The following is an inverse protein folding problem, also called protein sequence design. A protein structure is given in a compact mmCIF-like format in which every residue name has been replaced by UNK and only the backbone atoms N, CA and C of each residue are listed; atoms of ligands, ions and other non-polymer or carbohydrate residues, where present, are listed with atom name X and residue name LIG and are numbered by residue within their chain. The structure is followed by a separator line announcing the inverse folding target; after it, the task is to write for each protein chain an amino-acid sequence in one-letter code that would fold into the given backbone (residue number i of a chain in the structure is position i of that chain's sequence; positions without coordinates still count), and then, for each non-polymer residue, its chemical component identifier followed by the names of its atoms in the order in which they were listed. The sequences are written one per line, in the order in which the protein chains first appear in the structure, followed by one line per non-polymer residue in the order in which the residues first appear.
data_IF_286004028635
#
_entry.id   IF_286004028635
#
_cell.length_a   1.000
_cell.length_b   1.000
_cell.length_c   1.000
_cell.angle_alpha   90.00
_cell.angle_beta   90.00
_cell.angle_gamma   90.00
#
_symmetry.space_group_name_H-M   'P 1'
#
loop_
_entity.id
_entity.type
_entity.pdbx_description
1 polymer ?
#
# COMPACT_ATOMS: atom_id res chain seq x y z
N UNK A 1 -9.55 -10.35 -0.77
CA UNK A 1 -10.20 -10.20 0.68
C UNK A 1 -10.47 -8.58 0.01
N UNK A 2 -12.30 -8.42 0.37
CA UNK A 2 -12.97 -7.45 0.19
C UNK A 2 -13.05 -6.33 1.38
N UNK A 3 -12.82 -5.15 1.47
CA UNK A 3 -13.17 -4.25 2.66
C UNK A 3 -12.94 -2.69 2.17
N UNK A 4 -14.27 -2.34 2.98
CA UNK A 4 -14.46 -0.85 2.59
C UNK A 4 -13.65 -0.05 3.42
N UNK A 5 -13.03 0.74 2.85
CA UNK A 5 -12.17 1.61 3.04
C UNK A 5 -12.62 2.79 4.45
N UNK A 6 -11.93 3.18 5.27
CA UNK A 6 -12.32 3.99 6.23
C UNK A 6 -13.61 5.19 6.02
N UNK A 7 -12.45 5.39 5.03
CA UNK A 7 -12.40 6.93 4.28
C UNK A 7 -13.85 6.92 3.36
N UNK A 8 -14.52 6.13 3.05
CA UNK A 8 -16.12 5.75 2.58
C UNK A 8 -17.34 5.44 3.85
N UNK A 9 -16.61 4.59 4.97
CA UNK A 9 -17.28 4.30 5.81
C UNK A 9 -17.92 5.22 6.51
N UNK A 10 -16.59 6.27 6.99
CA UNK A 10 -17.30 7.53 7.25
C UNK A 10 -17.87 8.31 7.06
N UNK A 11 -17.57 8.75 5.22
CA UNK A 11 -18.41 9.64 4.55
C UNK A 11 -20.41 8.84 4.23
N UNK A 12 -20.23 7.78 4.80
CA UNK A 12 -21.65 7.53 4.40
C UNK A 12 -22.91 8.03 5.23
N UNK A 13 -23.58 8.53 5.13
CA UNK A 13 -24.53 9.40 5.87
C UNK A 13 -26.16 8.24 6.25
N UNK A 14 -26.21 7.13 5.83
CA UNK A 14 -26.90 6.20 5.99
C UNK A 14 -26.32 5.19 7.06
N UNK A 15 -27.18 4.94 7.97
CA UNK A 15 -26.58 4.36 9.31
C UNK A 15 -26.76 2.83 9.02
N UNK A 16 -27.55 2.18 8.25
CA UNK A 16 -27.80 0.69 7.92
C UNK A 16 -26.75 0.45 7.12
N UNK A 17 -26.15 1.19 6.05
CA UNK A 17 -24.98 0.74 4.93
C UNK A 17 -23.93 0.90 5.16
N UNK A 18 -23.71 2.14 7.02
CA UNK A 18 -22.33 2.35 7.67
C UNK A 18 -22.25 1.03 8.16
N UNK A 19 -23.49 0.20 8.81
CA UNK A 19 -23.19 -0.61 9.77
C UNK A 19 -22.90 -2.21 9.14
N UNK A 20 -23.56 -2.10 8.29
CA UNK A 20 -23.45 -3.25 7.01
C UNK A 20 -21.77 -3.46 6.29
N UNK A 21 -21.38 -2.30 5.60
CA UNK A 21 -20.23 -2.36 5.15
C UNK A 21 -19.21 -3.00 6.48
N UNK A 22 -19.76 -2.29 7.78
CA UNK A 22 -18.43 -2.73 9.00
C UNK A 22 -18.77 -4.11 9.52
N UNK A 23 -19.59 -4.60 8.98
CA UNK A 23 -19.87 -6.04 9.13
C UNK A 23 -19.27 -7.07 8.01
N UNK A 24 -19.22 -6.36 7.03
CA UNK A 24 -18.48 -7.08 6.01
C UNK A 24 -16.65 -7.46 6.19
N UNK A 25 -16.53 -5.95 6.87
CA UNK A 25 -15.19 -5.80 6.99
C UNK A 25 -14.90 -6.65 7.86
N UNK A 26 -15.74 -6.96 9.27
CA UNK A 26 -15.03 -7.91 10.44
C UNK A 26 -15.19 -9.85 9.80
N UNK A 27 -15.98 -9.78 9.09
CA UNK A 27 -16.25 -11.11 8.22
C UNK A 27 -15.07 -11.39 7.67
N UNK A 28 -14.60 -10.55 6.64
CA UNK A 28 -13.08 -10.37 5.60
C UNK A 28 -12.13 -10.54 6.51
N UNK A 29 -12.17 -10.04 8.09
CA UNK A 29 -11.15 -10.28 8.82
C UNK A 29 -11.08 -11.92 8.80
N UNK A 30 -12.22 -12.36 9.30
CA UNK A 30 -12.31 -13.40 10.16
C UNK A 30 -11.75 -14.30 8.90
N UNK A 31 -12.08 -14.20 7.87
CA UNK A 31 -11.52 -14.96 6.67
C UNK A 31 -10.48 -15.23 6.32
N UNK A 32 -9.53 -14.08 6.38
CA UNK A 32 -7.94 -13.58 6.60
C UNK A 32 -7.19 -14.03 7.44
N UNK A 33 -7.81 -13.98 8.41
CA UNK A 33 -7.41 -14.84 9.64
C UNK A 33 -7.30 -15.79 9.89
N UNK A 34 -8.36 -16.89 9.39
CA UNK A 34 -8.49 -17.96 9.11
C UNK A 34 -7.23 -18.63 8.22
N UNK A 35 -7.78 -18.10 6.95
CA UNK A 35 -6.56 -18.38 5.65
C UNK A 35 -5.28 -18.18 6.11
N UNK A 36 -4.63 -16.98 6.72
CA UNK A 36 -3.40 -16.80 7.65
C UNK A 36 -2.90 -17.95 8.34
N UNK A 37 -3.61 -18.74 9.24
CA UNK A 37 -3.38 -20.14 9.90
C UNK A 37 -3.01 -20.95 9.11
N UNK A 38 -3.58 -21.24 7.89
CA UNK A 38 -3.64 -22.76 6.85
C UNK A 38 -2.01 -22.38 6.08
N UNK A 39 -1.45 -21.42 6.06
CA UNK A 39 -0.59 -20.46 5.37
C UNK A 39 0.01 -20.83 4.11
N UNK A 40 0.82 -20.39 3.25
CA UNK A 40 0.33 -20.45 1.91
C UNK A 40 -0.01 -19.72 1.40
N UNK A 41 -0.26 -18.09 1.72
CA UNK A 41 -1.12 -16.81 1.36
C UNK A 41 -0.17 -16.19 1.60
N UNK A 42 -0.07 -14.96 -0.21
CA UNK A 42 0.72 -13.56 -0.33
C UNK A 42 -0.47 -13.09 -0.49
N UNK A 43 -0.57 -11.60 0.73
CA UNK A 43 -1.55 -10.60 0.75
C UNK A 43 -0.65 -9.33 0.40
N UNK A 44 -1.25 -8.73 -0.33
CA UNK A 44 -0.61 -7.03 -1.00
C UNK A 44 -1.88 -6.31 0.12
N UNK A 45 -1.53 -5.31 0.55
CA UNK A 45 -2.22 -4.07 1.03
C UNK A 45 -1.94 -3.00 0.79
N UNK A 46 -2.30 -1.60 0.60
CA UNK A 46 -2.36 -0.61 0.50
C UNK A 46 -2.80 0.23 2.06
N UNK A 47 -1.85 0.30 3.02
CA UNK A 47 -2.09 1.05 4.16
C UNK A 47 -2.47 2.32 4.39
N UNK A 48 -2.18 3.29 3.20
CA UNK A 48 -3.08 4.61 3.19
C UNK A 48 -4.42 4.48 3.06
N UNK A 49 -4.74 3.38 2.15
CA UNK A 49 -6.02 3.12 1.89
C UNK A 49 -6.58 4.00 0.47
N UNK A 50 -5.77 4.29 -0.15
CA UNK A 50 -5.93 5.20 -1.47
C UNK A 50 -4.60 5.11 -2.33
N UNK A 51 -5.42 5.52 -3.67
CA UNK A 51 -4.23 6.30 -4.59
C UNK A 51 -3.08 7.13 -3.77
N UNK A 52 -1.91 6.64 -4.41
CA UNK A 52 -1.54 8.26 -4.10
C UNK A 52 -1.76 9.74 -4.76
N UNK A 53 -1.13 10.99 -4.90
CA UNK A 53 -1.56 12.35 -5.16
C UNK A 53 -0.44 13.12 -5.08
N UNK A 54 -0.53 13.72 -6.50
CA UNK A 54 0.58 14.98 -6.70
C UNK A 54 0.89 15.83 -5.20
N UNK A 55 2.03 15.91 -5.07
CA UNK A 55 2.58 16.99 -4.27
C UNK A 55 3.36 17.73 -4.80
N UNK A 56 3.33 19.02 -4.73
CA UNK A 56 3.93 19.79 -5.39
C UNK A 56 4.64 18.92 -6.90
N UNK A 57 3.58 18.62 -7.53
CA UNK A 57 3.77 18.01 -8.96
C UNK A 57 4.11 17.09 -8.93
N UNK A 58 4.95 16.36 -7.80
CA UNK A 58 5.39 14.93 -7.93
C UNK A 58 4.73 14.21 -7.15
N UNK A 59 4.06 12.34 -7.94
CA UNK A 59 3.58 11.74 -7.12
C UNK A 59 4.38 10.90 -5.87
N UNK A 60 3.98 11.29 -5.07
CA UNK A 60 4.68 10.95 -3.62
C UNK A 60 3.94 9.67 -3.00
N UNK A 61 4.50 8.85 -2.47
CA UNK A 61 3.46 7.32 -1.74
C UNK A 61 2.66 8.44 -0.70
N UNK A 62 1.44 8.11 -0.21
CA UNK A 62 0.86 8.58 0.68
C UNK A 62 0.43 7.75 1.86
N UNK A 63 0.78 8.80 3.21
CA UNK A 63 1.28 8.13 4.42
C UNK A 63 -0.01 7.27 5.03
N UNK A 64 0.60 6.16 5.16
CA UNK A 64 0.51 4.97 6.14
C UNK A 64 -0.48 5.23 7.47
N UNK A 65 -1.97 4.63 7.37
CA UNK A 65 -2.53 4.34 8.76
C UNK A 65 -1.88 3.45 9.74
N UNK A 66 -1.30 3.76 11.17
CA UNK A 66 -0.71 2.95 11.59
C UNK A 66 -1.49 2.11 12.02
N UNK A 67 -2.80 2.14 12.27
CA UNK A 67 -3.65 1.28 12.77
C UNK A 67 -4.18 0.32 11.94
N UNK A 68 -3.84 -0.11 10.78
CA UNK A 68 -3.92 -0.47 9.73
C UNK A 68 -2.73 -1.65 9.34
N UNK A 69 -1.46 -0.96 9.32
CA UNK A 69 -0.08 -1.75 9.55
C UNK A 69 0.18 -2.49 10.77
N UNK A 70 -0.76 -1.90 11.90
CA UNK A 70 -0.69 -2.74 13.22
C UNK A 70 -1.47 -4.11 13.16
N UNK A 71 -2.85 -3.73 12.54
CA UNK A 71 -3.53 -5.13 12.13
C UNK A 71 -2.99 -5.99 11.38
N UNK A 72 -2.74 -5.69 10.62
CA UNK A 72 -1.76 -6.83 9.80
C UNK A 72 -0.43 -7.48 10.14
N UNK A 73 0.14 -6.51 11.06
CA UNK A 73 1.34 -7.31 12.15
C UNK A 73 0.59 -8.42 12.85
N UNK A 74 -0.40 -7.88 13.88
CA UNK A 74 -0.98 -8.52 15.02
C UNK A 74 -1.70 -9.72 14.18
N UNK A 75 -2.20 -9.76 13.06
CA UNK A 75 -2.89 -10.80 12.60
C UNK A 75 -1.71 -11.98 12.17
N UNK A 76 -0.72 -11.60 11.77
CA UNK A 76 0.45 -12.17 11.54
C UNK A 76 0.92 -13.04 12.71
N UNK A 77 1.26 -12.43 13.37
CA UNK A 77 1.63 -12.76 14.74
C UNK A 77 0.55 -13.79 15.53
N UNK A 78 -1.24 -13.43 15.01
CA UNK A 78 -1.47 -14.89 15.96
C UNK A 78 -1.97 -15.50 14.79
N UNK A 79 -1.35 -15.92 13.87
CA UNK A 79 -1.50 -16.71 12.89
C UNK A 79 -0.83 -18.67 13.15
N UNK A 80 0.17 -17.94 13.96
CA UNK A 80 1.07 -19.14 14.58
C UNK A 80 1.94 -19.44 13.54
N UNK A 81 2.05 -19.57 12.31
CA UNK A 81 2.38 -19.49 11.10
C UNK A 81 3.52 -19.12 10.57
N UNK A 82 4.67 -18.71 10.19
CA UNK A 82 5.66 -17.83 9.79
C UNK A 82 5.09 -17.08 8.91
N UNK A 83 5.24 -15.81 9.10
CA UNK A 83 4.07 -14.66 8.40
C UNK A 83 5.23 -13.27 8.71
N UNK A 84 5.69 -13.19 7.05
CA UNK A 84 6.84 -11.86 6.66
C UNK A 84 6.00 -10.79 6.45
N UNK A 85 6.86 -9.78 6.29
CA UNK A 85 6.13 -8.54 5.64
C UNK A 85 7.25 -8.01 5.14
N UNK A 86 7.07 -7.73 3.89
CA UNK A 86 8.02 -6.83 2.96
C UNK A 86 7.37 -5.52 2.40
N UNK A 87 8.25 -4.61 2.29
CA UNK A 87 7.46 -2.85 2.21
C UNK A 87 7.69 -3.51 0.51
N UNK A 88 6.92 -2.68 -0.14
CA UNK A 88 7.00 -2.98 -1.54
C UNK A 88 6.36 -1.31 -2.32
N UNK A 89 7.26 -0.86 -3.67
CA UNK A 89 7.16 0.51 -3.91
C UNK A 89 6.34 -0.24 -4.95
N UNK A 90 5.29 0.82 -5.94
CA UNK A 90 5.01 0.92 -7.11
C UNK A 90 4.88 2.39 -7.90
N UNK A 91 5.88 2.56 -9.07
CA UNK A 91 5.95 3.63 -9.78
C UNK A 91 4.80 3.30 -11.02
N UNK A 92 3.61 3.82 -10.74
CA UNK A 92 2.18 3.33 -12.07
C UNK A 92 1.73 4.37 -11.85
N UNK A 93 1.75 5.76 -11.59
CA UNK A 93 0.88 7.00 -11.70
C UNK A 93 0.76 7.28 -12.80
N UNK A 94 1.95 7.01 -13.89
CA UNK A 94 1.49 7.78 -15.37
C UNK A 94 0.58 7.49 -15.42
N UNK A 95 0.73 5.84 -15.82
CA UNK A 95 -0.34 4.65 -16.63
C UNK A 95 -1.91 5.35 -16.52
N UNK A 96 -2.67 5.38 -15.67
CA UNK A 96 -3.92 5.76 -14.90
C UNK A 96 -3.60 6.56 -13.46
N UNK A 97 -3.60 7.82 -14.26
CA UNK A 97 -3.85 8.76 -12.67
C UNK A 97 -4.92 9.12 -11.89
N UNK A 98 -5.01 8.88 -10.42
CA UNK A 98 -6.35 9.52 -10.04
C UNK A 98 -6.93 10.56 -10.59
N UNK A 99 -7.89 11.09 -10.07
CA UNK A 99 -8.36 11.95 -10.48
C UNK A 99 -8.23 13.43 -9.61
N UNK A 100 -8.30 14.15 -10.11
CA UNK A 100 -7.46 15.72 -8.48
C UNK A 100 -8.52 15.93 -8.32
N UNK A 101 -9.81 15.53 -8.59
CA UNK A 101 -11.08 15.71 -7.37
C UNK A 101 -12.46 15.48 -7.58
N UNK A 102 -13.35 14.87 -6.61
CA UNK A 102 -14.56 14.07 -6.65
C UNK A 102 -15.28 14.57 -7.46
N UNK A 103 -15.39 14.98 -8.75
CA UNK A 103 -17.37 14.95 -9.68
C UNK A 103 -18.40 14.16 -9.54
N UNK A 104 -19.17 14.68 -8.05
CA UNK A 104 -20.25 13.57 -8.14
C UNK A 104 -21.24 13.74 -9.53
N UNK A 105 -21.44 14.96 -10.19
CA UNK A 105 -22.18 14.76 -11.19
C UNK A 105 -22.07 14.40 -12.27
N UNK A 106 -21.15 14.47 -12.90
CA UNK A 106 -20.62 13.66 -14.43
C UNK A 106 -19.62 12.63 -14.46
N UNK A 107 -19.38 11.86 -13.40
CA UNK A 107 -18.28 11.13 -13.43
C UNK A 107 -17.16 11.71 -13.64
N UNK A 108 -15.78 11.17 -13.32
CA UNK A 108 -14.29 11.43 -13.52
C UNK A 108 -13.73 11.17 -14.72
N UNK A 109 -13.19 11.75 -15.16
CA UNK A 109 -12.65 11.85 -16.12
C UNK A 109 -11.78 11.28 -16.23
N UNK A 110 -10.99 10.14 -16.89
CA UNK A 110 -9.55 9.07 -16.91
C UNK A 110 -8.70 9.21 -17.75
N UNK A 111 -8.03 9.16 -17.77
CA UNK A 111 -6.60 9.97 -18.66
C UNK A 111 -5.74 8.29 -18.28
N UNK A 112 -5.60 8.28 -19.85
CA UNK A 112 -4.31 7.14 -20.15
C UNK A 112 -3.44 6.93 -20.66
N UNK A 113 -2.04 6.70 -20.13
CA UNK A 113 -0.53 6.74 -20.96
C UNK A 113 -0.42 5.70 -21.20
N UNK A 114 0.34 5.74 -22.23
CA UNK A 114 1.41 4.35 -22.04
C UNK A 114 2.87 5.39 -22.06
N UNK A 115 3.07 4.66 -20.54
CA UNK A 115 4.56 4.81 -19.87
C UNK A 115 4.81 3.93 -19.34
N UNK A 116 6.33 3.86 -19.26
CA UNK A 116 6.98 2.60 -17.56
C UNK A 116 6.21 2.54 -16.78
N UNK A 117 6.41 1.29 -16.45
CA UNK A 117 6.20 0.89 -14.74
C UNK A 117 7.44 0.42 -14.22
N UNK A 118 7.71 0.19 -13.26
CA UNK A 118 7.86 -0.70 -12.45
C UNK A 118 7.50 -0.94 -11.05
N UNK A 119 7.72 -2.20 -10.22
CA UNK A 119 7.78 -2.80 -8.86
C UNK A 119 9.20 -3.00 -8.53
N UNK A 120 8.78 -2.64 -6.88
CA UNK A 120 10.16 -2.79 -5.89
C UNK A 120 9.79 -3.43 -4.83
N UNK A 121 10.72 -3.96 -4.37
CA UNK A 121 10.92 -4.45 -2.55
C UNK A 121 12.31 -4.26 -1.79
N UNK A 122 11.68 -3.98 -0.82
CA UNK A 122 12.64 -3.70 -0.31
C UNK A 122 12.68 -4.55 1.30
N UNK A 123 13.89 -5.08 1.42
CA UNK A 123 14.21 -5.73 2.60
C UNK A 123 13.37 -6.56 3.36
N UNK A 124 13.50 -7.66 4.16
CA UNK A 124 11.90 -8.28 5.03
C UNK A 124 12.69 -7.50 6.32
N UNK A 125 11.33 -6.63 6.90
CA UNK A 125 10.81 -6.05 7.95
C UNK A 125 11.00 -6.65 9.43
N UNK A 126 11.92 -6.76 10.06
CA UNK A 126 12.29 -7.19 11.80
C UNK A 126 10.92 -6.85 12.39
N UNK A 127 9.97 -8.39 12.73
CA UNK A 127 8.68 -8.36 13.35
C UNK A 127 9.15 -8.05 14.59
N UNK A 128 10.61 -8.81 15.40
CA UNK A 128 10.49 -9.12 16.76
C UNK A 128 10.88 -8.04 17.58
N UNK A 129 10.59 -8.04 18.81
CA UNK A 129 10.88 -7.16 19.83
C UNK A 129 12.30 -6.27 20.17
N UNK A 130 13.36 -6.96 19.40
CA UNK A 130 14.43 -6.52 19.69
C UNK A 130 15.13 -5.71 18.08
N UNK A 131 13.83 -5.48 17.47
CA UNK A 131 14.03 -4.45 16.10
C UNK A 131 14.61 -3.39 16.06
N UNK A 132 15.44 -3.38 15.23
CA UNK A 132 16.16 -1.85 15.65
C UNK A 132 15.48 -0.91 14.87
N UNK A 133 14.53 -0.79 14.55
CA UNK A 133 13.29 0.54 14.19
C UNK A 133 12.36 0.68 15.56
N UNK A 134 12.45 -0.05 16.97
CA UNK A 134 12.08 0.22 18.29
C UNK A 134 12.44 1.37 18.49
N UNK A 135 12.37 2.38 18.47
CA UNK A 135 12.45 3.43 19.25
C UNK A 135 11.89 3.57 20.77
N UNK A 136 12.69 3.88 21.57
CA UNK A 136 11.63 3.72 22.99
C UNK A 136 10.92 5.19 23.15
N UNK A 137 11.13 6.13 22.67
CA UNK A 137 10.38 7.38 22.80
C UNK A 137 8.80 7.17 22.26
N UNK A 138 9.35 6.45 21.09
CA UNK A 138 7.88 6.40 20.22
C UNK A 138 6.92 5.04 20.33
N UNK A 139 5.79 5.17 20.31
CA UNK A 139 4.42 4.31 20.05
C UNK A 139 5.41 3.65 19.17
N UNK A 140 5.38 1.77 19.38
CA UNK A 140 6.13 0.96 18.78
C UNK A 140 5.01 0.98 17.54
N UNK A 141 3.97 1.02 17.13
CA UNK A 141 2.86 1.36 16.13
C UNK A 141 3.19 1.94 14.93
N UNK A 142 3.39 3.22 15.39
CA UNK A 142 3.84 4.83 14.60
C UNK A 142 5.36 4.08 14.08
N UNK A 143 6.20 3.86 15.09
CA UNK A 143 7.44 3.34 15.15
C UNK A 143 7.80 2.22 13.98
N UNK A 144 7.14 1.27 13.56
CA UNK A 144 6.79 0.21 12.49
C UNK A 144 6.16 0.73 11.38
N UNK A 145 5.27 1.68 11.32
CA UNK A 145 4.70 2.57 10.12
C UNK A 145 5.64 3.37 9.93
N UNK A 146 6.32 4.21 10.52
CA UNK A 146 7.24 5.30 9.72
C UNK A 146 9.06 4.62 9.39
N UNK A 147 9.33 3.40 9.96
CA UNK A 147 9.96 2.54 8.86
C UNK A 147 9.63 1.87 8.06
N UNK A 148 8.65 0.90 7.47
CA UNK A 148 7.87 0.58 6.44
C UNK A 148 7.50 1.70 5.81
N UNK A 149 7.37 2.68 5.93
CA UNK A 149 7.11 3.55 5.21
C UNK A 149 8.34 4.43 4.07
N UNK A 150 9.26 4.83 5.43
CA UNK A 150 10.55 5.10 5.12
C UNK A 150 10.86 4.46 3.94
N UNK A 151 11.30 3.04 4.10
CA UNK A 151 11.58 1.96 3.01
C UNK A 151 10.93 1.89 1.61
N UNK A 152 9.25 2.03 1.63
CA UNK A 152 8.55 2.27 0.37
C UNK A 152 8.87 3.72 -0.07
N UNK A 153 9.40 4.90 0.38
CA UNK A 153 9.71 6.02 0.03
C UNK A 153 11.12 5.75 -0.81
N UNK A 154 12.19 5.06 -0.18
CA UNK A 154 13.30 4.88 -0.69
C UNK A 154 13.37 4.44 -1.97
N UNK A 155 12.26 2.89 -1.66
CA UNK A 155 12.21 2.00 -3.21
C UNK A 155 11.48 3.20 -4.08
N UNK A 156 10.73 3.87 -3.58
CA UNK A 156 9.99 4.85 -4.50
C UNK A 156 10.79 5.84 -5.85
N UNK A 157 11.65 6.21 -4.63
CA UNK A 157 12.58 7.46 -5.33
C UNK A 157 13.78 6.95 -6.60
N UNK A 158 13.94 5.81 -6.55
CA UNK A 158 14.51 4.63 -7.07
C UNK A 158 13.62 4.36 -8.50
N UNK A 159 12.54 3.98 -8.13
CA UNK A 159 11.39 3.62 -9.37
C UNK A 159 10.77 4.84 -10.07
N UNK A 160 10.90 5.66 -9.40
CA UNK A 160 9.66 7.22 -10.20
C UNK A 160 10.34 7.23 -11.70
N UNK A 161 11.71 7.54 -11.60
CA UNK A 161 11.95 7.68 -13.11
C UNK A 161 11.98 6.89 -14.15
N UNK A 162 11.41 5.64 -13.55
CA UNK A 162 10.65 4.95 -14.54
C UNK A 162 9.43 5.62 -15.53
N UNK A 163 8.64 6.56 -15.02
CA UNK A 163 7.86 6.65 -15.24
C UNK A 163 7.35 7.78 -16.65
N UNK A 164 8.74 7.62 -17.44
CA UNK A 164 8.48 8.66 -18.66
C UNK A 164 8.14 7.86 -19.81
N UNK A 165 8.01 9.32 -20.47
CA UNK A 165 7.36 9.44 -22.37
C UNK A 165 7.67 7.53 -22.89
N UNK A 166 6.56 7.49 -23.66
CA UNK A 166 7.41 5.95 -23.98
C UNK A 166 8.11 6.73 -25.24
N UNK A 167 8.36 8.15 -25.90
CA UNK A 167 9.06 8.67 -26.70
C UNK A 167 10.36 8.95 -26.01
N UNK A 168 10.48 8.73 -24.62
CA UNK A 168 12.11 9.03 -24.30
C UNK A 168 13.18 7.45 -23.97
N UNK A 169 13.83 7.55 -23.97
CA UNK A 169 14.60 6.16 -23.58
C UNK A 169 14.19 5.96 -22.37
N UNK A 170 14.09 4.39 -22.19
CA UNK A 170 13.52 4.13 -21.01
C UNK A 170 14.82 3.90 -19.83
N UNK A 171 14.05 4.52 -18.87
CA UNK A 171 15.06 4.25 -17.57
C UNK A 171 15.58 3.16 -17.13
N UNK A 172 16.51 2.45 -16.66
CA UNK A 172 16.21 1.06 -16.10
C UNK A 172 17.10 1.44 -14.42
N UNK A 173 16.37 0.64 -13.55
CA UNK A 173 16.75 1.29 -12.24
C UNK A 173 18.19 0.64 -11.69
N UNK A 174 18.73 0.90 -11.23
CA UNK A 174 20.36 0.02 -10.35
C UNK A 174 19.53 -1.30 -9.83
N UNK A 175 20.57 -2.27 -10.16
CA UNK A 175 19.69 -3.09 -9.39
C UNK A 175 18.56 -4.07 -9.98
N UNK A 176 18.39 -3.64 -11.30
CA UNK A 176 16.35 -4.16 -11.44
C UNK A 176 17.16 -4.76 -12.68
N UNK A 177 16.02 -6.04 -12.88
CA UNK A 177 15.75 -6.77 -14.29
C UNK A 177 14.21 -6.21 -14.75
N UNK A 178 14.96 -6.44 -15.91
CA UNK A 178 13.27 -6.65 -17.12
C UNK A 178 13.09 -8.18 -17.49
N UNK A 179 12.46 -8.57 -16.64
CA UNK A 179 12.46 -10.45 -16.80
C UNK A 179 11.42 -10.80 -18.33
N UNK A 180 11.21 -9.69 -19.00
CA UNK A 180 10.31 -9.95 -20.67
C UNK A 180 11.49 -9.30 -21.50
N UNK A 181 12.63 -8.78 -21.27
CA UNK A 181 13.39 -8.41 -22.28
C UNK A 181 14.25 -9.61 -21.91
N UNK A 182 14.20 -10.90 -22.23
CA UNK A 182 15.19 -12.42 -23.14
C UNK A 182 15.81 -11.58 -24.49
#
# INVERSE_FOLDING_TARGET
FCVHSKKYIDSEVDAAKKKAMSQQNRKTLTEMSSALKKGGMLIWVAPSGGRDRLTDGRPTPARFDSAAVEMFRSLGGKSKVATHMYPMAMATYSIMPPPSGINKALGEERITKFSGCAISLAPEVDLSENASWRDSDSDPKDALTDHIFRQVCDEYDLLEKVMVDFREEGYVPPNSAQPWRA
#
